data_IF_437928506327
#
_entry.id   IF_437928506327
#
_cell.length_a   1.000
_cell.length_b   1.000
_cell.length_c   1.000
_cell.angle_alpha   90.00
_cell.angle_beta   90.00
_cell.angle_gamma   90.00
#
_symmetry.space_group_name_H-M   'P 1'
#
loop_
_entity.id
_entity.type
_entity.pdbx_description
1 polymer ?
#
# COMPACT_ATOMS: atom_id res chain seq x y z
N UNK A 1 -22.40 -27.28 -8.20
CA UNK A 1 -22.54 -25.79 -9.25
C UNK A 1 -21.37 -25.32 -8.76
N UNK A 2 -20.26 -25.67 -9.58
CA UNK A 2 -18.84 -24.42 -9.59
C UNK A 2 -19.40 -23.13 -9.97
N UNK A 3 -19.30 -22.03 -8.57
CA UNK A 3 -19.28 -20.75 -8.90
C UNK A 3 -17.94 -20.34 -9.70
N UNK A 4 -17.88 -20.54 -10.61
CA UNK A 4 -16.83 -19.94 -11.30
C UNK A 4 -17.21 -18.20 -11.29
N UNK A 5 -15.88 -18.20 -10.70
CA UNK A 5 -15.51 -16.46 -10.35
C UNK A 5 -15.84 -15.60 -11.76
N UNK A 6 -16.89 -14.63 -11.84
CA UNK A 6 -17.22 -13.88 -12.88
C UNK A 6 -16.12 -12.65 -12.87
N UNK A 7 -14.86 -13.33 -13.40
CA UNK A 7 -13.74 -11.69 -14.21
C UNK A 7 -13.93 -11.45 -15.43
N UNK A 8 -13.75 -10.19 -14.91
CA UNK A 8 -13.94 -9.17 -16.54
C UNK A 8 -12.53 -9.61 -17.55
N UNK A 9 -12.78 -9.63 -18.67
CA UNK A 9 -11.52 -9.98 -19.43
C UNK A 9 -10.59 -9.18 -19.64
N UNK A 10 -9.19 -9.87 -19.81
CA UNK A 10 -8.06 -8.83 -19.45
C UNK A 10 -8.33 -7.83 -20.08
N UNK A 11 -8.69 -7.46 -21.68
CA UNK A 11 -8.66 -6.59 -22.71
C UNK A 11 -9.47 -5.37 -22.25
N UNK A 12 -10.48 -5.52 -21.54
CA UNK A 12 -12.02 -4.59 -20.92
C UNK A 12 -11.57 -3.46 -20.00
N UNK A 13 -10.19 -3.95 -19.07
CA UNK A 13 -9.50 -3.21 -18.11
C UNK A 13 -8.15 -2.95 -18.28
N UNK A 14 -8.11 -1.32 -17.77
CA UNK A 14 -6.73 -1.04 -17.58
C UNK A 14 -5.68 -1.87 -16.74
N UNK A 15 -6.29 -2.14 -15.44
CA UNK A 15 -5.43 -3.12 -15.02
C UNK A 15 -6.28 -4.56 -14.47
N UNK A 16 -4.86 -5.05 -14.62
CA UNK A 16 -5.22 -6.94 -14.13
C UNK A 16 -5.51 -6.95 -12.52
N UNK A 17 -4.72 -5.64 -11.30
CA UNK A 17 -5.08 -5.69 -10.27
C UNK A 17 -4.56 -4.22 -9.57
N UNK A 18 -5.42 -4.18 -8.75
CA UNK A 18 -5.56 -2.65 -8.14
C UNK A 18 -5.03 -3.20 -6.56
N UNK A 19 -4.45 -2.95 -6.01
CA UNK A 19 -4.54 -2.87 -3.97
C UNK A 19 -5.01 -1.07 -3.50
N UNK A 20 -5.45 -1.17 -2.21
CA UNK A 20 -5.94 -0.70 -1.64
C UNK A 20 -5.06 -0.94 -0.02
N UNK A 21 -4.19 -0.19 0.25
CA UNK A 21 -3.80 -0.01 1.40
C UNK A 21 -2.64 0.76 1.70
N UNK A 22 -1.70 0.54 3.09
CA UNK A 22 -0.80 0.98 3.54
C UNK A 22 0.76 0.60 2.72
N UNK A 23 1.52 1.80 2.51
CA UNK A 23 3.38 1.41 2.05
C UNK A 23 3.22 2.37 2.86
N UNK A 24 4.79 1.70 3.77
CA UNK A 24 5.61 1.86 4.18
C UNK A 24 6.89 1.62 3.91
N UNK A 25 7.63 2.64 4.05
CA UNK A 25 9.17 2.98 4.45
C UNK A 25 9.71 1.19 5.59
N UNK A 26 10.61 0.48 4.75
CA UNK A 26 10.84 -0.62 5.81
C UNK A 26 12.20 -0.58 6.21
N UNK A 27 13.12 -0.47 7.64
CA UNK A 27 13.91 -0.26 7.60
C UNK A 27 14.80 -1.64 8.63
N UNK A 28 15.88 -2.02 7.56
CA UNK A 28 16.46 -3.33 8.10
C UNK A 28 18.02 -3.04 9.01
N UNK A 29 18.27 -3.60 9.97
CA UNK A 29 19.83 -3.12 10.66
C UNK A 29 20.44 -4.00 10.00
N UNK A 30 20.21 -5.03 9.06
CA UNK A 30 21.20 -6.42 8.62
C UNK A 30 21.42 -7.40 9.87
N UNK A 31 22.17 -7.83 10.46
CA UNK A 31 22.44 -8.75 11.28
C UNK A 31 22.13 -8.21 12.51
N UNK A 32 22.40 -7.17 12.61
CA UNK A 32 22.33 -5.89 13.96
C UNK A 32 20.98 -5.87 14.42
N UNK A 33 20.57 -5.17 15.65
CA UNK A 33 19.28 -4.74 16.27
C UNK A 33 19.32 -3.38 15.89
N UNK A 34 18.03 -3.45 16.05
CA UNK A 34 17.40 -2.02 15.87
C UNK A 34 17.95 -1.08 16.81
N UNK A 35 18.14 -1.21 18.17
CA UNK A 35 18.49 -0.27 19.24
C UNK A 35 20.29 0.05 18.91
N UNK A 36 20.91 -0.86 18.54
CA UNK A 36 22.33 -0.41 18.23
C UNK A 36 22.51 -0.38 17.05
N UNK A 37 22.01 -0.39 15.21
CA UNK A 37 22.19 0.32 13.85
C UNK A 37 22.73 1.31 14.42
N UNK A 38 23.72 1.38 13.37
CA UNK A 38 24.15 2.78 13.15
C UNK A 38 23.76 3.08 11.45
N UNK A 39 23.45 2.07 10.48
CA UNK A 39 22.75 1.76 9.43
C UNK A 39 21.36 1.00 9.02
N UNK A 40 20.73 1.28 8.20
CA UNK A 40 19.09 0.63 7.74
C UNK A 40 20.12 0.52 6.40
N UNK A 41 19.07 -0.55 5.95
CA UNK A 41 18.86 -1.35 4.54
C UNK A 41 16.97 -0.47 4.49
N UNK A 42 17.19 0.02 3.40
CA UNK A 42 15.22 0.12 3.03
C UNK A 42 14.74 0.18 2.18
N UNK A 43 13.31 -0.71 2.69
CA UNK A 43 12.81 -0.80 1.25
C UNK A 43 11.90 -0.48 1.34
N UNK A 44 10.76 -0.81 0.01
CA UNK A 44 9.17 -0.44 0.42
C UNK A 44 8.43 -1.81 0.64
N UNK A 45 7.29 -1.44 1.44
CA UNK A 45 6.77 -2.70 1.88
C UNK A 45 5.01 -2.41 2.43
N UNK A 46 4.03 -3.59 2.61
CA UNK A 46 2.57 -3.86 2.74
C UNK A 46 2.18 -4.41 2.16
N UNK A 47 0.88 -4.86 2.78
CA UNK A 47 0.26 -6.24 2.79
C UNK A 47 0.16 -6.17 1.52
N UNK A 48 -0.85 -5.15 1.19
CA UNK A 48 -1.77 -5.41 0.39
C UNK A 48 -1.21 -4.72 -1.35
N UNK A 49 -0.01 -3.89 -1.00
CA UNK A 49 1.01 -4.05 -1.76
C UNK A 49 2.00 -4.76 -2.42
N UNK A 50 2.44 -5.69 -1.17
CA UNK A 50 3.36 -7.01 -1.87
C UNK A 50 2.62 -7.56 -2.71
N UNK A 51 1.52 -8.03 -2.78
CA UNK A 51 0.60 -8.55 -3.65
C UNK A 51 0.22 -8.60 -4.88
N UNK A 52 0.27 -6.83 -5.54
CA UNK A 52 0.23 -6.23 -6.54
C UNK A 52 1.30 -6.03 -7.38
N UNK A 53 2.72 -5.57 -6.22
CA UNK A 53 4.12 -5.94 -6.55
C UNK A 53 4.70 -7.67 -7.21
N UNK A 54 4.29 -8.38 -5.81
CA UNK A 54 4.58 -9.64 -6.78
C UNK A 54 3.80 -10.19 -8.05
N UNK A 55 2.17 -9.74 -7.98
CA UNK A 55 1.51 -9.97 -9.36
C UNK A 55 2.47 -9.25 -10.79
N UNK A 56 2.83 -8.11 -10.19
CA UNK A 56 3.96 -7.73 -11.55
C UNK A 56 5.13 -7.83 -11.79
N UNK A 57 5.92 -8.46 -11.31
CA UNK A 57 7.13 -8.86 -11.15
C UNK A 57 7.54 -10.12 -11.45
N UNK A 58 6.27 -11.00 -11.07
CA UNK A 58 6.35 -12.59 -11.37
C UNK A 58 5.06 -12.66 -12.32
N UNK A 59 4.63 -12.27 -12.81
CA UNK A 59 3.55 -12.42 -13.73
C UNK A 59 3.37 -11.64 -14.73
N UNK A 60 4.01 -10.57 -14.77
CA UNK A 60 3.85 -8.97 -16.09
C UNK A 60 2.94 -8.56 -16.02
N UNK A 61 1.57 -8.94 -14.71
CA UNK A 61 0.56 -8.02 -14.70
C UNK A 61 0.55 -6.57 -14.78
N UNK A 62 -0.65 -5.73 -15.41
CA UNK A 62 -0.72 -4.91 -14.83
C UNK A 62 -1.67 -4.68 -13.64
N UNK A 63 -0.37 -3.95 -13.08
CA UNK A 63 -1.15 -3.56 -11.35
C UNK A 63 -0.94 -1.93 -10.81
N UNK A 64 -1.77 -1.62 -10.30
CA UNK A 64 -1.63 -0.04 -9.49
C UNK A 64 -2.19 -0.36 -7.77
N UNK A 65 -1.52 0.90 -7.36
CA UNK A 65 -1.85 0.86 -5.88
C UNK A 65 -2.93 2.32 -5.35
N UNK A 66 -3.73 2.13 -4.72
CA UNK A 66 -4.23 2.91 -4.05
C UNK A 66 -4.10 3.34 -3.05
N UNK A 67 -3.22 4.55 -2.61
CA UNK A 67 -2.90 4.55 -1.13
C UNK A 67 -2.13 6.00 -1.13
N UNK A 68 -1.85 6.72 0.57
CA UNK A 68 -1.71 7.92 0.44
C UNK A 68 -0.33 8.30 1.15
N UNK A 69 0.59 9.27 0.64
CA UNK A 69 1.83 9.64 1.28
C UNK A 69 1.60 11.31 1.46
N UNK A 70 2.51 11.50 2.65
CA UNK A 70 2.70 13.00 3.16
C UNK A 70 4.14 13.79 2.10
N UNK A 71 3.70 14.54 1.69
CA UNK A 71 4.91 15.33 0.49
C UNK A 71 5.72 15.40 0.91
N UNK A 72 6.85 14.40 1.34
CA UNK A 72 8.29 14.73 1.64
C UNK A 72 9.31 13.91 1.15
N UNK A 73 10.69 13.78 1.22
CA UNK A 73 11.58 13.15 0.87
C UNK A 73 11.44 11.47 0.88
N UNK A 74 11.01 11.81 2.05
CA UNK A 74 10.29 9.97 2.53
C UNK A 74 9.44 9.16 1.60
N UNK A 75 7.99 10.02 1.44
CA UNK A 75 7.37 9.69 0.82
C UNK A 75 7.59 9.29 -0.92
N UNK A 76 8.52 10.05 -1.01
CA UNK A 76 9.20 10.35 -2.73
C UNK A 76 10.24 8.81 -2.97
N UNK A 77 10.92 8.58 -1.88
CA UNK A 77 11.16 7.62 -1.54
C UNK A 77 10.75 6.15 -2.17
N UNK A 78 9.76 6.20 -1.32
CA UNK A 78 8.59 4.84 -1.94
C UNK A 78 7.93 5.34 -2.66
N UNK A 79 7.59 6.16 -3.54
CA UNK A 79 7.25 6.23 -4.45
C UNK A 79 8.54 5.66 -5.75
N UNK A 80 9.33 6.14 -5.35
CA UNK A 80 10.23 5.31 -6.80
C UNK A 80 10.76 4.25 -6.59
N UNK A 81 10.84 3.35 -5.19
CA UNK A 81 10.69 1.77 -5.06
C UNK A 81 9.59 1.52 -5.64
N UNK A 82 7.83 1.88 -5.95
CA UNK A 82 7.08 1.26 -6.15
C UNK A 82 7.46 1.14 -7.92
N UNK A 83 7.65 2.43 -8.31
CA UNK A 83 8.06 2.76 -9.90
C UNK A 83 9.03 1.26 -10.47
N UNK A 84 10.18 1.44 -9.73
CA UNK A 84 11.35 0.33 -9.78
C UNK A 84 10.30 -1.48 -9.97
N UNK A 85 9.33 -1.43 -8.56
CA UNK A 85 8.40 -2.37 -8.82
C UNK A 85 7.62 -2.41 -10.28
N UNK A 86 7.64 -1.88 -10.50
CA UNK A 86 6.69 -1.55 -11.84
C UNK A 86 5.23 -1.74 -11.76
N UNK A 87 4.80 -1.00 -10.63
CA UNK A 87 3.60 -0.92 -10.06
C UNK A 87 3.32 0.81 -10.05
N UNK A 88 2.05 0.48 -11.18
CA UNK A 88 1.57 1.98 -11.58
C UNK A 88 1.03 2.89 -9.97
N UNK A 89 1.49 4.46 -10.19
CA UNK A 89 1.40 5.01 -9.15
C UNK A 89 0.26 6.52 -8.95
N UNK A 90 -0.28 6.38 -10.34
CA UNK A 90 -1.35 7.29 -10.85
C UNK A 90 -2.67 7.59 -9.69
N UNK A 91 -2.63 6.63 -8.54
CA UNK A 91 -3.61 6.56 -7.38
C UNK A 91 -3.31 6.49 -6.29
N UNK A 92 -1.79 7.00 -6.56
CA UNK A 92 -1.28 8.22 -5.10
C UNK A 92 -1.74 9.07 -4.95
N UNK A 93 -2.22 9.45 -3.62
CA UNK A 93 -2.73 10.64 -2.72
C UNK A 93 -1.21 11.66 -2.51
N UNK A 94 -1.12 12.63 -2.56
CA UNK A 94 -0.40 13.36 -1.96
C UNK A 94 -0.80 13.94 -1.03
N UNK A 95 -0.49 14.33 0.29
CA UNK A 95 -0.87 15.23 1.44
C UNK A 95 0.30 16.49 1.62
N UNK A 96 -0.26 17.46 1.52
CA UNK A 96 0.69 18.24 2.09
C UNK A 96 1.62 18.28 3.44
N UNK A 97 2.90 18.36 3.57
CA UNK A 97 3.30 18.56 4.58
C UNK A 97 3.82 19.39 5.28
N UNK A 98 3.93 19.34 6.63
CA UNK A 98 4.08 20.25 7.60
C UNK A 98 5.49 20.85 8.14
N UNK A 99 6.31 20.23 7.48
CA UNK A 99 7.93 20.43 7.82
C UNK A 99 8.50 19.17 8.71
N UNK A 100 7.50 18.71 9.55
CA UNK A 100 8.51 18.13 11.33
C UNK A 100 7.06 17.05 11.35
N UNK A 101 6.20 16.93 10.13
CA UNK A 101 5.32 15.56 10.62
C UNK A 101 4.40 15.38 12.03
N UNK A 102 4.17 17.00 12.38
CA UNK A 102 2.71 16.79 13.55
C UNK A 102 1.71 16.51 12.83
N UNK A 103 1.21 16.33 11.66
CA UNK A 103 -0.49 16.50 11.36
C UNK A 103 -0.36 15.13 10.21
N UNK A 104 0.63 15.05 9.69
CA UNK A 104 1.10 13.89 8.63
C UNK A 104 2.21 12.94 8.30
N UNK A 105 2.46 12.38 8.59
CA UNK A 105 3.60 11.25 7.93
C UNK A 105 3.48 10.18 7.57
N UNK A 106 4.33 9.62 6.66
CA UNK A 106 4.93 8.09 6.04
C UNK A 106 5.15 7.02 7.05
N UNK A 107 4.45 6.07 6.97
CA UNK A 107 4.46 5.06 8.04
C UNK A 107 6.18 4.22 7.66
N UNK A 108 6.51 4.10 8.86
CA UNK A 108 8.12 3.80 8.85
C UNK A 108 7.47 1.74 9.56
N UNK A 109 8.17 1.03 9.44
CA UNK A 109 8.42 -0.55 9.67
C UNK A 109 9.88 -0.82 10.23
N UNK A 110 10.20 -0.84 10.98
CA UNK A 110 11.96 -1.28 11.75
C UNK A 110 11.84 -3.06 11.48
N UNK A 111 12.94 -3.74 11.20
CA UNK A 111 12.12 -5.29 10.90
C UNK A 111 13.51 -5.75 11.09
N UNK A 112 13.89 -6.57 12.60
CA UNK A 112 15.18 -6.90 13.09
C UNK A 112 14.67 -8.90 12.40
N UNK A 113 15.78 -8.95 11.84
CA UNK A 113 15.93 -10.72 11.54
C UNK A 113 15.89 -11.49 12.73
N UNK A 114 15.33 -12.91 12.25
CA UNK A 114 15.50 -14.18 13.33
C UNK A 114 16.74 -14.29 13.27
N UNK A 115 17.59 -15.35 14.31
CA UNK A 115 19.01 -15.86 14.13
C UNK A 115 19.18 -17.09 15.28
N UNK A 116 19.12 -17.81 14.59
CA UNK A 116 19.22 -19.20 15.41
C UNK A 116 17.70 -19.00 16.57
N UNK A 117 18.33 -19.17 18.17
CA UNK A 117 17.07 -18.76 19.22
C UNK A 117 16.57 -17.75 19.15
N UNK A 118 17.13 -16.61 18.38
CA UNK A 118 16.80 -15.08 18.35
C UNK A 118 15.33 -15.12 17.62
N UNK A 119 14.48 -14.54 18.22
CA UNK A 119 13.33 -14.53 17.08
C UNK A 119 13.19 -12.88 16.44
N UNK A 120 12.60 -13.15 15.27
CA UNK A 120 12.41 -11.29 14.49
C UNK A 120 11.60 -10.91 15.33
N UNK A 121 12.11 -9.27 15.59
CA UNK A 121 11.11 -8.54 15.80
C UNK A 121 11.03 -7.16 14.86
N UNK A 122 9.72 -6.35 14.95
CA UNK A 122 9.09 -5.52 13.95
C UNK A 122 9.02 -4.17 15.10
N UNK A 123 8.96 -3.18 14.76
CA UNK A 123 8.69 -2.32 15.62
C UNK A 123 7.77 -0.64 13.91
N UNK A 124 6.75 -0.53 14.59
CA UNK A 124 6.18 -0.05 13.22
C UNK A 124 5.66 1.26 14.21
N UNK A 125 6.31 2.18 12.99
CA UNK A 125 5.84 3.84 13.61
C UNK A 125 5.23 4.26 12.82
N UNK A 126 3.27 4.18 13.09
CA UNK A 126 2.37 4.47 12.34
C UNK A 126 1.01 5.38 12.50
N UNK A 127 1.84 5.95 13.42
CA UNK A 127 1.06 7.34 13.89
C UNK A 127 0.95 8.31 12.67
N UNK A 128 -0.12 9.06 12.52
CA UNK A 128 -0.23 9.78 11.38
C UNK A 128 -0.50 9.86 10.21
N UNK A 129 -0.58 8.54 10.10
CA UNK A 129 0.32 8.34 8.16
C UNK A 129 -0.73 8.89 7.22
N UNK A 130 -0.26 9.64 6.57
CA UNK A 130 -1.05 9.98 5.02
C UNK A 130 -2.52 8.91 4.69
N UNK A 131 -2.00 7.95 4.82
CA UNK A 131 -3.02 6.66 4.46
C UNK A 131 -4.02 6.27 5.43
N UNK A 132 -3.61 6.45 7.06
CA UNK A 132 -4.27 6.33 7.96
C UNK A 132 -5.57 7.41 7.76
N UNK A 133 -5.10 8.84 7.10
CA UNK A 133 -6.10 9.70 7.17
C UNK A 133 -7.06 9.60 5.81
N UNK A 134 -6.81 8.55 5.49
CA UNK A 134 -8.13 8.75 4.49
C UNK A 134 -9.47 8.86 4.43
N UNK A 135 -10.42 9.25 3.62
CA UNK A 135 -11.74 9.43 3.85
C UNK A 135 -12.57 8.95 2.94
N UNK A 136 -13.62 8.62 3.03
CA UNK A 136 -14.52 8.79 1.90
C UNK A 136 -14.73 9.69 1.05
N UNK A 137 -14.85 9.68 -0.36
CA UNK A 137 -14.67 10.86 -1.24
C UNK A 137 -12.71 11.15 -1.63
N UNK A 138 -11.66 10.88 -0.95
CA UNK A 138 -10.64 11.10 -1.06
C UNK A 138 -10.07 10.45 -2.58
N UNK A 139 -10.75 9.35 -2.95
CA UNK A 139 -10.44 8.32 -4.08
C UNK A 139 -11.62 8.21 -5.26
N UNK A 140 -11.10 8.39 -6.25
CA UNK A 140 -12.08 8.21 -7.27
C UNK A 140 -12.63 7.11 -8.03
N UNK A 141 -13.51 6.34 -6.95
CA UNK A 141 -13.48 5.28 -7.16
C UNK A 141 -14.50 4.71 -8.97
N UNK A 142 -15.06 5.88 -9.46
CA UNK A 142 -15.97 5.81 -10.68
C UNK A 142 -15.15 5.73 -11.63
N UNK A 143 -13.55 6.57 -11.11
CA UNK A 143 -12.74 6.48 -12.38
C UNK A 143 -11.90 5.06 -12.30
N UNK A 144 -11.20 4.59 -11.66
CA UNK A 144 -10.90 3.47 -11.16
C UNK A 144 -11.56 2.07 -11.27
N UNK A 145 -13.02 1.49 -11.20
CA UNK A 145 -13.49 0.81 -11.37
C UNK A 145 -14.83 0.83 -12.43
N UNK A 146 -15.17 1.96 -13.14
CA UNK A 146 -16.00 2.55 -13.95
C UNK A 146 -15.24 2.51 -15.39
N UNK A 147 -14.34 3.72 -15.84
CA UNK A 147 -13.66 4.06 -16.55
C UNK A 147 -12.84 3.38 -17.10
N UNK A 148 -11.70 3.18 -15.98
CA UNK A 148 -10.18 2.22 -16.25
C UNK A 148 -10.09 0.73 -16.27
N UNK A 149 -11.31 0.64 -15.53
CA UNK A 149 -11.67 -1.01 -15.00
C UNK A 149 -10.61 -1.73 -14.27
N UNK A 150 -11.14 -2.60 -13.21
CA UNK A 150 -10.29 -3.48 -12.21
C UNK A 150 -10.64 -4.90 -12.67
N UNK A 151 -9.71 -5.96 -12.68
CA UNK A 151 -10.05 -7.04 -12.82
C UNK A 151 -10.22 -7.69 -11.47
N UNK A 152 -9.21 -7.35 -10.72
CA UNK A 152 -9.40 -8.11 -9.34
C UNK A 152 -8.72 -6.57 -8.64
N UNK A 153 -9.48 -6.15 -7.61
CA UNK A 153 -9.44 -5.43 -6.24
C UNK A 153 -8.77 -5.70 -4.92
N UNK A 154 -7.53 -6.02 -3.91
CA UNK A 154 -7.20 -6.19 -2.97
C UNK A 154 -7.02 -5.25 -2.25
N UNK A 155 -7.54 -5.79 -1.11
CA UNK A 155 -7.75 -4.83 0.52
C UNK A 155 -7.49 -5.81 1.49
N UNK A 156 -7.37 -4.84 2.84
CA UNK A 156 -6.39 -5.97 3.67
C UNK A 156 -6.98 -4.98 5.12
N UNK A 157 -7.13 -6.53 6.20
CA UNK A 157 -7.71 -5.87 7.85
C UNK A 157 -6.93 -4.87 8.30
N UNK A 158 -5.82 -5.30 7.45
CA UNK A 158 -4.75 -3.95 8.42
C UNK A 158 -4.94 -2.44 8.08
N UNK A 159 -5.07 -2.29 6.48
CA UNK A 159 -5.61 -1.13 6.35
C UNK A 159 -6.69 -0.74 6.90
N UNK A 160 -8.04 -1.36 7.01
CA UNK A 160 -9.16 -1.04 7.45
C UNK A 160 -8.96 -0.56 9.17
N UNK A 161 -8.10 -1.48 9.77
CA UNK A 161 -8.08 -1.24 10.89
C UNK A 161 -7.11 0.14 12.10
N UNK A 162 -6.73 0.75 10.15
CA UNK A 162 -5.71 2.25 10.59
C UNK A 162 -6.39 3.33 11.53
N UNK A 163 -7.62 3.30 11.20
CA UNK A 163 -8.67 4.30 11.64
C UNK A 163 -9.95 3.96 11.19
N UNK A 164 -11.01 4.59 11.72
CA UNK A 164 -12.55 4.34 11.63
C UNK A 164 -12.87 5.15 9.78
N UNK A 165 -12.34 6.36 9.54
CA UNK A 165 -12.53 6.86 8.29
C UNK A 165 -11.43 5.33 7.10
N UNK A 166 -10.59 4.64 7.63
CA UNK A 166 -10.00 4.14 6.80
C UNK A 166 -11.12 2.60 6.53
N UNK A 167 -11.98 2.34 7.45
CA UNK A 167 -13.20 1.43 7.50
C UNK A 167 -13.73 1.43 6.99
N UNK A 168 -14.02 2.95 6.58
CA UNK A 168 -15.43 3.27 5.77
C UNK A 168 -14.70 3.80 4.23
N UNK A 169 -13.46 3.83 4.49
CA UNK A 169 -13.04 3.64 2.63
C UNK A 169 -12.72 2.32 2.03
N UNK A 170 -12.40 1.30 3.02
CA UNK A 170 -12.59 -0.17 2.60
C UNK A 170 -13.83 -0.69 2.18
N UNK A 171 -14.68 -0.39 3.33
CA UNK A 171 -16.04 -0.89 2.86
C UNK A 171 -16.90 -0.14 1.79
N UNK A 172 -16.37 0.99 1.50
CA UNK A 172 -17.20 1.69 0.48
C UNK A 172 -16.66 1.26 -1.12
N UNK A 173 -15.47 0.98 -0.94
CA UNK A 173 -14.47 0.14 -1.99
C UNK A 173 -14.72 -0.80 -2.52
N UNK A 174 -15.21 -1.52 -1.13
CA UNK A 174 -15.60 -3.22 -1.65
C UNK A 174 -16.95 -3.59 -2.40
N UNK A 175 -17.44 -2.62 -1.67
CA UNK A 175 -19.07 -2.35 -2.30
C UNK A 175 -19.35 -2.14 -3.73
N UNK A 176 -18.35 -0.72 -3.82
CA UNK A 176 -18.53 0.05 -5.59
C UNK A 176 -18.01 -1.24 -6.74
N UNK A 177 -16.91 -1.78 -6.17
CA UNK A 177 -16.08 -3.02 -6.79
C UNK A 177 -17.21 -4.02 -7.32
N UNK A 178 -18.04 -4.57 -6.39
CA UNK A 178 -18.86 -5.74 -6.61
C UNK A 178 -20.30 -5.15 -7.63
N UNK A 179 -20.46 -3.54 -7.64
CA UNK A 179 -21.39 -3.07 -8.60
C UNK A 179 -21.00 -2.64 -9.83
N UNK A 180 -19.64 -2.88 -10.83
CA UNK A 180 -18.94 -2.50 -11.75
C UNK A 180 -18.40 -4.05 -12.40
#
# INVERSE_FOLDING_TARGET
MSDSLNVKPAGSCRWDAASLGEIMLRLDPGDGRIHTARAFRVWEGGGEYNVVRGLRRCFGLRTTAVTAFADNPVGRLVEDFMLQGGVDVSHVRWTPFDGIGRTVRNGLNFVERGFGCRGARSCADRGLTAVSQLKPGDVDWDALFGQEGVRWFHTGGIFAALSETTAEVDRKSTRLNSSH
#
